data_IF_998179618601
#
_entry.id   IF_998179618601
#
_cell.length_a   1.000
_cell.length_b   1.000
_cell.length_c   1.000
_cell.angle_alpha   90.00
_cell.angle_beta   90.00
_cell.angle_gamma   90.00
#
_symmetry.space_group_name_H-M   'P 1'
#
loop_
_entity.id
_entity.type
_entity.pdbx_description
1 polymer ?
#
# COMPACT_ATOMS: atom_id res chain seq x y z
N UNK A 1 -32.32 0.25 -22.02
CA UNK A 1 -31.01 -0.26 -22.76
C UNK A 1 -30.18 0.67 -21.66
N UNK A 2 -30.07 -0.05 -20.51
CA UNK A 2 -29.25 0.90 -18.62
C UNK A 2 -27.51 0.17 -18.45
N UNK A 3 -27.78 -1.00 -18.75
CA UNK A 3 -26.84 -1.88 -18.22
C UNK A 3 -25.62 -1.24 -19.13
N UNK A 4 -25.71 -1.19 -20.38
CA UNK A 4 -24.14 -0.70 -21.12
C UNK A 4 -23.51 0.49 -20.48
N UNK A 5 -24.82 1.52 -19.87
CA UNK A 5 -24.04 2.59 -19.65
C UNK A 5 -23.37 2.41 -18.16
N UNK A 6 -24.11 2.31 -17.35
CA UNK A 6 -23.50 1.94 -16.01
C UNK A 6 -22.22 0.82 -16.33
N UNK A 7 -21.79 0.14 -17.17
CA UNK A 7 -20.48 -0.69 -17.40
C UNK A 7 -19.39 -0.07 -17.77
N UNK A 8 -19.77 1.17 -18.96
CA UNK A 8 -18.97 1.92 -19.58
C UNK A 8 -18.86 3.14 -18.03
N UNK A 9 -19.49 3.42 -17.59
CA UNK A 9 -19.32 4.47 -16.33
C UNK A 9 -18.34 3.63 -15.21
N UNK A 10 -18.63 2.24 -14.83
CA UNK A 10 -17.86 1.93 -13.81
C UNK A 10 -16.63 1.14 -14.85
N UNK A 11 -16.53 1.25 -15.67
CA UNK A 11 -14.96 1.05 -16.44
C UNK A 11 -14.24 1.95 -16.23
N UNK A 12 -14.65 3.88 -16.70
CA UNK A 12 -14.31 4.74 -16.66
C UNK A 12 -13.78 4.95 -15.29
N UNK A 13 -14.92 4.50 -14.45
CA UNK A 13 -14.51 5.14 -12.88
C UNK A 13 -13.13 4.19 -12.69
N UNK A 14 -12.75 2.35 -13.19
CA UNK A 14 -11.84 1.43 -13.15
C UNK A 14 -11.06 1.98 -13.56
N UNK A 15 -10.42 2.73 -14.87
CA UNK A 15 -9.54 3.48 -15.35
C UNK A 15 -9.44 4.59 -14.87
N UNK A 16 -9.72 5.34 -14.28
CA UNK A 16 -9.91 6.29 -13.24
C UNK A 16 -8.97 6.36 -12.35
N UNK A 17 -9.08 5.13 -11.26
CA UNK A 17 -8.42 4.27 -10.42
C UNK A 17 -7.25 3.93 -10.38
N UNK A 18 -7.03 3.06 -12.01
CA UNK A 18 -5.62 2.80 -12.88
C UNK A 18 -5.26 3.84 -12.78
N UNK A 19 -5.53 5.55 -13.31
CA UNK A 19 -4.73 6.76 -13.09
C UNK A 19 -4.35 6.80 -11.80
N UNK A 20 -4.97 6.38 -10.59
CA UNK A 20 -4.42 6.81 -9.49
C UNK A 20 -3.44 5.68 -8.62
N UNK A 21 -3.32 4.45 -9.42
CA UNK A 21 -2.63 3.98 -9.19
C UNK A 21 -0.98 3.92 -9.79
N UNK A 22 -0.79 5.51 -10.23
CA UNK A 22 -0.31 5.83 -11.05
C UNK A 22 0.45 6.74 -10.30
N UNK A 23 0.22 6.46 -9.02
CA UNK A 23 0.45 8.07 -7.73
C UNK A 23 2.30 7.35 -6.85
N UNK A 24 2.27 6.25 -7.00
CA UNK A 24 3.47 5.62 -6.06
C UNK A 24 4.66 5.40 -6.81
N UNK A 25 4.59 5.28 -8.55
CA UNK A 25 5.37 5.55 -9.13
C UNK A 25 5.57 6.23 -10.62
N UNK A 26 5.45 7.90 -10.31
CA UNK A 26 5.38 8.43 -11.02
C UNK A 26 6.90 8.30 -12.03
N UNK A 27 6.35 7.60 -13.19
CA UNK A 27 7.34 7.50 -14.11
C UNK A 27 7.39 9.19 -15.21
N UNK A 28 8.59 10.07 -14.46
CA UNK A 28 9.11 10.54 -14.99
C UNK A 28 9.04 10.68 -16.84
N UNK A 29 8.97 11.24 -17.54
CA UNK A 29 9.33 11.46 -18.93
C UNK A 29 10.67 10.57 -19.62
N UNK A 30 11.88 10.60 -18.69
CA UNK A 30 12.78 9.80 -18.72
C UNK A 30 12.96 7.94 -18.01
N UNK A 31 11.48 7.96 -18.00
CA UNK A 31 11.72 6.60 -17.97
C UNK A 31 12.06 6.05 -16.63
N UNK A 32 12.15 6.98 -15.70
CA UNK A 32 12.35 6.66 -13.88
C UNK A 32 11.43 7.14 -12.92
N UNK A 33 11.35 5.91 -12.34
CA UNK A 33 10.46 6.28 -10.91
C UNK A 33 10.27 7.35 -10.51
N UNK A 34 9.69 8.50 -10.05
CA UNK A 34 9.58 9.53 -9.21
C UNK A 34 8.49 9.32 -7.84
N UNK A 35 9.03 9.16 -7.01
CA UNK A 35 8.40 8.99 -5.53
C UNK A 35 8.58 10.29 -4.99
N UNK A 36 6.75 10.65 -4.60
CA UNK A 36 6.72 11.75 -4.02
C UNK A 36 6.60 11.26 -2.46
N UNK A 37 7.87 11.99 -2.07
CA UNK A 37 8.04 12.46 -0.54
C UNK A 37 7.31 12.97 0.24
N UNK A 38 6.52 13.82 -0.17
CA UNK A 38 5.65 14.17 0.86
C UNK A 38 4.29 13.15 0.93
N UNK A 39 3.91 12.66 0.07
CA UNK A 39 3.18 11.30 0.14
C UNK A 39 3.67 10.45 1.12
N UNK A 40 5.20 10.05 1.03
CA UNK A 40 5.87 9.14 2.05
C UNK A 40 6.13 9.78 3.17
N UNK A 41 5.99 11.05 3.63
CA UNK A 41 5.57 11.42 4.86
C UNK A 41 4.55 11.55 5.75
N UNK A 42 3.33 11.69 4.68
CA UNK A 42 2.28 11.65 5.22
C UNK A 42 1.42 10.35 6.03
N UNK A 43 1.66 9.02 4.58
CA UNK A 43 1.84 7.64 5.60
C UNK A 43 2.43 7.26 6.78
N UNK A 44 3.88 7.60 6.54
CA UNK A 44 4.29 7.51 7.86
C UNK A 44 3.82 7.81 8.70
N UNK A 45 3.49 9.17 8.61
CA UNK A 45 2.98 9.73 10.15
C UNK A 45 1.49 9.43 10.27
N UNK A 46 0.83 8.52 9.33
CA UNK A 46 -0.07 7.86 9.85
C UNK A 46 -0.56 6.84 10.32
N UNK A 47 0.88 5.66 10.06
CA UNK A 47 1.31 4.74 10.51
C UNK A 47 1.98 5.12 12.18
N UNK A 48 2.70 6.02 12.08
CA UNK A 48 2.91 6.24 13.40
C UNK A 48 2.31 6.75 14.12
N UNK A 49 0.82 7.32 13.92
CA UNK A 49 -0.14 7.55 15.13
C UNK A 49 -0.82 6.53 15.05
N UNK A 50 -1.20 5.46 14.27
CA UNK A 50 -1.59 4.63 14.32
C UNK A 50 -3.38 4.67 14.15
N UNK A 51 -3.82 5.81 13.22
CA UNK A 51 -4.73 5.75 12.84
C UNK A 51 -5.83 4.98 11.87
N UNK A 52 -7.26 5.46 12.38
CA UNK A 52 -8.10 4.42 11.28
C UNK A 52 -8.26 4.71 9.86
N UNK A 53 -7.62 5.22 9.39
CA UNK A 53 -7.72 5.49 7.82
C UNK A 53 -7.42 4.02 7.15
N UNK A 54 -8.10 3.38 6.63
CA UNK A 54 -8.03 2.23 5.69
C UNK A 54 -7.04 3.03 4.06
N UNK A 55 -6.50 1.55 4.10
CA UNK A 55 -5.62 1.42 2.83
C UNK A 55 -5.52 0.22 2.39
N UNK A 56 -5.74 0.56 0.84
CA UNK A 56 -5.68 -0.70 -0.10
C UNK A 56 -4.03 -1.85 -0.31
N UNK A 57 -3.97 -2.53 0.36
CA UNK A 57 -2.60 -3.57 0.02
C UNK A 57 -3.30 -4.37 -0.91
N UNK A 58 -2.09 -4.26 -2.42
CA UNK A 58 -2.32 -4.94 -3.60
C UNK A 58 -1.23 -5.71 -3.85
N UNK A 59 -1.21 -7.00 -3.87
CA UNK A 59 -0.06 -8.16 -4.08
C UNK A 59 0.25 -7.82 -5.41
N UNK A 60 1.46 -8.07 -5.43
CA UNK A 60 2.33 -7.89 -6.77
C UNK A 60 2.01 -8.58 -8.41
N UNK A 61 1.01 -9.23 -7.90
CA UNK A 61 0.51 -10.06 -9.32
C UNK A 61 -0.82 -9.35 -9.72
N UNK A 62 -1.23 -8.42 -8.43
CA UNK A 62 -2.46 -7.58 -8.68
C UNK A 62 -3.64 -8.42 -8.39
N UNK A 63 -4.08 -9.61 -8.20
CA UNK A 63 -5.12 -10.52 -8.58
C UNK A 63 -5.47 -10.61 -6.77
N UNK A 64 -4.63 -10.14 -5.71
CA UNK A 64 -5.32 -9.85 -4.48
C UNK A 64 -5.28 -8.86 -3.67
N UNK A 65 -6.38 -8.33 -3.10
CA UNK A 65 -6.07 -7.25 -2.55
C UNK A 65 -6.88 -7.30 -1.08
N UNK A 66 -6.10 -6.53 0.09
CA UNK A 66 -6.66 -6.31 1.04
C UNK A 66 -7.12 -5.02 1.81
N UNK A 67 -8.15 -4.54 2.58
CA UNK A 67 -8.21 -3.51 3.16
C UNK A 67 -8.10 -3.38 4.62
N UNK A 68 -7.13 -2.43 5.50
CA UNK A 68 -6.54 -2.24 6.79
C UNK A 68 -6.50 -0.86 6.82
N UNK A 69 -6.62 -1.08 8.48
CA UNK A 69 -5.88 0.09 8.74
C UNK A 69 -4.79 1.14 9.02
N UNK A 70 -4.29 1.73 9.21
CA UNK A 70 -2.95 2.04 9.43
C UNK A 70 -2.71 1.78 10.92
N UNK A 71 -3.50 1.49 11.91
CA UNK A 71 -4.02 1.51 13.25
C UNK A 71 -3.37 -0.11 13.38
N UNK A 72 -3.88 -1.30 12.49
CA UNK A 72 -3.62 -2.56 12.03
C UNK A 72 -2.06 -3.12 11.45
N UNK A 73 -1.69 -2.08 10.61
CA UNK A 73 -0.25 -2.02 10.32
C UNK A 73 0.23 -1.85 11.37
N UNK A 74 0.25 -0.98 12.12
CA UNK A 74 1.22 -0.54 13.13
C UNK A 74 1.60 -1.31 14.53
N UNK A 75 0.40 -2.33 15.11
CA UNK A 75 0.45 -3.61 15.63
C UNK A 75 1.34 -4.17 14.93
N UNK A 76 0.74 -5.31 13.83
CA UNK A 76 1.96 -6.32 13.18
C UNK A 76 3.07 -5.74 12.77
N UNK A 77 3.16 -4.35 12.72
CA UNK A 77 4.74 -4.20 12.16
C UNK A 77 5.65 -4.00 13.77
N UNK A 78 5.07 -3.42 14.88
CA UNK A 78 5.31 -3.87 16.45
C UNK A 78 5.56 -5.01 16.55
N UNK A 79 4.78 -6.21 16.36
CA UNK A 79 4.45 -7.33 16.75
C UNK A 79 5.87 -8.31 15.91
N UNK A 80 6.14 -8.05 14.50
CA UNK A 80 7.35 -8.48 13.55
C UNK A 80 8.36 -7.88 13.98
N UNK A 81 8.85 -6.49 14.38
CA UNK A 81 9.70 -6.08 15.08
C UNK A 81 10.07 -6.93 16.20
N UNK A 82 9.15 -6.70 17.31
CA UNK A 82 9.19 -7.54 18.69
C UNK A 82 9.89 -9.02 18.73
N UNK A 83 9.28 -9.60 17.68
CA UNK A 83 10.05 -10.74 17.46
C UNK A 83 10.85 -11.13 16.98
N UNK A 84 11.72 -10.13 15.91
CA UNK A 84 13.54 -10.40 14.81
C UNK A 84 14.03 -9.61 16.66
N UNK A 85 13.68 -8.61 17.51
CA UNK A 85 14.39 -8.08 18.26
C UNK A 85 14.82 -8.94 19.75
N UNK A 86 13.53 -9.99 19.75
CA UNK A 86 13.85 -10.48 20.79
C UNK A 86 14.03 -12.11 20.39
N UNK A 87 14.56 -12.62 19.23
CA UNK A 87 15.37 -13.74 19.02
C UNK A 87 16.64 -13.99 19.38
N UNK A 88 17.14 -14.36 19.98
CA UNK A 88 18.52 -14.66 20.31
C UNK A 88 19.25 -15.17 19.44
N UNK A 89 20.34 -14.36 18.95
CA UNK A 89 21.68 -15.15 18.33
C UNK A 89 21.94 -16.76 18.20
N UNK A 90 21.04 -17.33 17.46
CA UNK A 90 21.36 -19.04 17.63
C UNK A 90 22.58 -18.81 16.72
N UNK A 91 23.43 -18.86 17.17
CA UNK A 91 25.34 -19.16 16.99
C UNK A 91 25.35 -20.50 16.71
N UNK A 92 25.44 -20.86 15.21
CA UNK A 92 25.28 -22.13 15.03
C UNK A 92 27.27 -22.58 15.52
N UNK A 93 26.96 -23.81 16.79
CA UNK A 93 28.12 -24.70 17.06
C UNK A 93 28.30 -25.54 15.94
N UNK A 94 28.79 -25.26 15.25
CA UNK A 94 30.31 -26.09 14.52
C UNK A 94 30.40 -26.07 13.61
#
# INVERSE_FOLDING_TARGET
>A
MIGARFYSQLETAQIRNDMLENELSKVTESGKPWMDMAHIVQCLNKLDAGVSEKVQLVSRDGYNFIVVSYGDLRRCLEAAFRELSTTPSVIPRH
#
